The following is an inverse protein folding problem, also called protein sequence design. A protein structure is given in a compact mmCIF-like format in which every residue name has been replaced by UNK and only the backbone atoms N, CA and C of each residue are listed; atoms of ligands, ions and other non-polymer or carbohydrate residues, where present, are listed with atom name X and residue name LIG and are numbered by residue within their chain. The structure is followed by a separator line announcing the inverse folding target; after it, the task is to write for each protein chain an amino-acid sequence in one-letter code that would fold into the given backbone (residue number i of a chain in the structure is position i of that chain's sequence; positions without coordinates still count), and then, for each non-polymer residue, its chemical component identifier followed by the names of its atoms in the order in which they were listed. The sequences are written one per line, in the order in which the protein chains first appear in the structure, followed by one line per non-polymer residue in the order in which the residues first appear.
data_IF_422023073783
#
_entry.id   IF_422023073783
#
_cell.length_a   1.000
_cell.length_b   1.000
_cell.length_c   1.000
_cell.angle_alpha   90.00
_cell.angle_beta   90.00
_cell.angle_gamma   90.00
#
_symmetry.space_group_name_H-M   'P 1'
#
loop_
_entity.id
_entity.type
_entity.pdbx_description
1 polymer ?
#
# COMPACT_ATOMS: atom_id res chain seq x y z
N UNK A 1 -2.63 -7.89 0.52
CA UNK A 1 -2.41 -7.45 1.76
C UNK A 1 -1.58 -7.68 2.32
N UNK A 2 -0.03 -8.00 2.71
CA UNK A 2 0.64 -8.65 3.70
C UNK A 2 2.14 -7.42 4.36
N UNK A 3 2.36 -7.79 5.59
CA UNK A 3 3.38 -6.82 5.89
C UNK A 3 4.72 -7.21 4.83
N UNK A 4 4.80 -8.25 4.73
CA UNK A 4 6.27 -8.32 3.30
C UNK A 4 5.88 -9.85 2.94
N UNK A 5 6.89 -9.86 1.97
CA UNK A 5 6.82 -10.96 0.60
C UNK A 5 8.36 -11.47 0.57
N UNK A 6 8.50 -12.93 0.86
CA UNK A 6 10.40 -13.45 0.81
C UNK A 6 10.53 -13.52 -0.51
N UNK A 7 11.62 -12.87 -0.97
CA UNK A 7 11.82 -13.57 -2.73
C UNK A 7 11.52 -14.88 -3.12
N UNK A 8 12.10 -15.22 -2.88
CA UNK A 8 11.55 -16.72 -2.32
C UNK A 8 9.95 -17.06 -3.30
N UNK A 9 9.28 -16.46 -2.77
CA UNK A 9 7.68 -16.02 -2.83
C UNK A 9 7.41 -15.66 -4.10
N UNK A 10 7.92 -14.70 -4.28
CA UNK A 10 7.88 -13.97 -5.55
C UNK A 10 8.22 -14.46 -6.83
N UNK A 11 9.58 -15.67 -6.93
CA UNK A 11 10.46 -16.46 -7.78
C UNK A 11 9.03 -16.98 -8.19
N UNK A 12 8.88 -18.26 -7.17
CA UNK A 12 8.07 -19.21 -7.34
C UNK A 12 6.21 -18.43 -8.19
N UNK A 13 5.76 -17.66 -7.26
CA UNK A 13 4.74 -16.92 -7.93
C UNK A 13 4.84 -16.60 -9.54
N UNK A 14 5.92 -16.33 -9.43
CA UNK A 14 6.19 -15.48 -11.30
C UNK A 14 6.36 -16.86 -11.91
N UNK A 15 6.97 -18.27 -11.87
CA UNK A 15 6.65 -19.43 -12.52
C UNK A 15 5.62 -19.77 -12.60
N UNK A 16 4.74 -19.78 -11.80
CA UNK A 16 3.58 -20.36 -12.01
C UNK A 16 3.10 -19.53 -12.90
N UNK A 17 3.02 -18.36 -12.57
CA UNK A 17 2.26 -17.00 -13.65
C UNK A 17 2.72 -17.85 -14.96
N UNK A 18 3.93 -17.76 -15.14
CA UNK A 18 4.69 -18.10 -16.55
C UNK A 18 4.46 -19.80 -17.13
N UNK A 19 3.74 -20.45 -16.19
CA UNK A 19 3.60 -21.47 -16.80
C UNK A 19 1.62 -21.86 -17.16
N UNK A 20 0.87 -20.74 -16.43
CA UNK A 20 -0.25 -20.60 -16.31
C UNK A 20 -0.99 -19.79 -17.66
N UNK A 21 0.17 -19.00 -17.83
CA UNK A 21 -0.38 -17.72 -19.12
C UNK A 21 0.38 -17.62 -19.98
N UNK A 22 1.97 -18.15 -19.47
CA UNK A 22 2.56 -17.66 -20.41
C UNK A 22 3.59 -16.29 -20.46
N UNK A 23 3.08 -15.22 -19.44
CA UNK A 23 3.85 -14.10 -19.62
C UNK A 23 5.29 -14.19 -18.78
N UNK A 24 5.94 -13.59 -19.67
CA UNK A 24 7.16 -13.67 -18.66
C UNK A 24 7.56 -13.48 -17.52
N UNK A 25 8.50 -14.06 -16.59
CA UNK A 25 8.54 -13.37 -15.26
C UNK A 25 9.31 -12.19 -14.89
N UNK A 26 10.14 -11.96 -15.60
CA UNK A 26 10.49 -10.76 -15.82
C UNK A 26 9.53 -9.14 -16.01
N UNK A 27 8.35 -9.69 -16.50
CA UNK A 27 7.08 -8.37 -16.92
C UNK A 27 5.74 -8.77 -15.58
N UNK A 28 6.50 -9.57 -14.63
CA UNK A 28 5.46 -9.67 -13.60
C UNK A 28 6.29 -8.71 -12.02
N UNK A 29 5.48 -7.55 -11.89
CA UNK A 29 5.81 -7.23 -10.34
C UNK A 29 4.68 -7.50 -9.70
N UNK A 30 5.76 -7.98 -8.44
CA UNK A 30 4.86 -8.19 -6.88
C UNK A 30 5.89 -7.48 -5.86
N UNK A 31 4.26 -6.36 -5.12
CA UNK A 31 4.48 -6.42 -4.14
C UNK A 31 3.90 -6.37 -3.08
N UNK A 32 4.00 -5.80 -1.64
CA UNK A 32 2.96 -5.97 -0.16
C UNK A 32 2.94 -4.95 -0.12
N UNK A 33 1.37 -4.69 0.33
CA UNK A 33 0.79 -2.91 0.96
C UNK A 33 1.73 -2.93 2.39
N UNK A 34 2.41 -3.58 2.97
CA UNK A 34 3.24 -3.61 4.41
C UNK A 34 2.08 -3.02 5.22
N UNK A 35 1.21 -3.52 5.26
CA UNK A 35 0.17 -3.70 6.22
C UNK A 35 0.78 -4.15 7.75
N UNK A 36 0.94 -3.50 8.85
CA UNK A 36 1.23 -4.04 9.89
C UNK A 36 0.27 -4.68 10.73
N UNK A 37 -0.92 -4.92 10.77
CA UNK A 37 -2.24 -5.94 11.19
C UNK A 37 -2.51 -7.05 10.23
N UNK A 38 -2.21 -7.45 9.64
CA UNK A 38 -1.92 -8.79 8.82
C UNK A 38 -0.86 -9.83 8.56
N UNK A 39 -1.12 -10.38 7.94
CA UNK A 39 -0.22 -11.54 8.32
C UNK A 39 1.67 -11.37 7.26
N UNK A 40 2.42 -11.95 7.56
CA UNK A 40 4.01 -12.10 6.91
C UNK A 40 3.55 -13.49 5.80
N UNK A 41 4.15 -13.42 4.35
CA UNK A 41 4.99 -14.21 3.87
C UNK A 41 6.70 -14.14 3.82
N UNK A 42 7.51 -13.26 4.81
CA UNK A 42 8.82 -13.51 5.04
C UNK A 42 9.22 -14.82 5.35
N UNK A 43 8.51 -15.66 6.00
CA UNK A 43 9.37 -17.44 6.51
C UNK A 43 9.92 -16.94 7.22
N UNK A 44 10.84 -17.93 7.62
CA UNK A 44 11.75 -18.12 9.04
C UNK A 44 12.55 -17.17 8.88
N UNK A 45 13.38 -16.64 8.10
CA UNK A 45 14.26 -15.84 7.87
C UNK A 45 14.33 -14.98 6.92
N UNK A 46 13.65 -13.86 7.15
CA UNK A 46 14.08 -12.64 6.03
C UNK A 46 15.10 -12.25 5.46
N UNK A 47 16.40 -12.75 6.18
CA UNK A 47 17.89 -11.99 5.82
C UNK A 47 18.01 -12.56 4.35
N UNK A 48 18.02 -14.32 4.30
CA UNK A 48 18.57 -14.97 3.45
C UNK A 48 18.14 -14.58 2.09
N UNK A 49 18.88 -14.81 0.73
CA UNK A 49 18.36 -14.57 0.00
C UNK A 49 17.26 -15.42 -1.07
N UNK A 50 17.33 -17.33 -0.75
CA UNK A 50 16.52 -18.06 -1.30
C UNK A 50 16.16 -18.93 0.14
N UNK A 51 15.14 -19.21 0.82
CA UNK A 51 14.80 -20.13 1.48
C UNK A 51 13.75 -21.24 1.30
N UNK A 52 13.45 -22.51 1.58
CA UNK A 52 12.67 -23.08 1.53
C UNK A 52 10.68 -22.83 1.84
N UNK A 53 10.39 -22.81 0.85
CA UNK A 53 9.18 -22.18 1.41
C UNK A 53 8.17 -23.06 2.14
N UNK A 54 7.65 -22.47 2.97
CA UNK A 54 6.36 -22.91 3.93
C UNK A 54 5.41 -23.29 3.51
N UNK A 55 3.89 -23.67 3.60
CA UNK A 55 3.07 -24.45 3.38
C UNK A 55 2.07 -22.89 2.95
N UNK A 56 1.86 -21.68 4.12
CA UNK A 56 1.57 -20.52 3.91
C UNK A 56 2.40 -19.65 3.10
N UNK A 57 3.37 -19.85 2.70
CA UNK A 57 4.12 -19.27 1.34
C UNK A 57 3.98 -19.79 0.11
N UNK A 58 3.81 -20.92 0.22
CA UNK A 58 3.20 -21.94 -1.59
C UNK A 58 2.02 -21.35 -1.47
N UNK A 59 1.13 -21.39 -0.64
CA UNK A 59 -0.43 -21.34 -0.62
C UNK A 59 -0.23 -19.53 -1.31
N UNK A 60 0.47 -18.75 -1.06
CA UNK A 60 0.17 -17.50 -1.02
C UNK A 60 0.73 -16.91 -2.71
N UNK A 61 1.75 -18.00 -2.97
CA UNK A 61 2.38 -17.74 -4.29
C UNK A 61 1.36 -18.79 -5.41
N UNK A 62 0.50 -19.39 -5.01
CA UNK A 62 -0.56 -20.04 -6.22
C UNK A 62 -1.58 -18.89 -5.77
N UNK A 63 -2.16 -18.24 -4.97
CA UNK A 63 -3.24 -17.52 -5.11
C UNK A 63 -2.62 -15.80 -5.90
N UNK A 64 -1.63 -16.06 -6.26
CA UNK A 64 -0.71 -14.73 -6.64
C UNK A 64 -1.35 -15.25 -8.22
N UNK A 65 -0.69 -16.34 -8.51
CA UNK A 65 -0.75 -17.13 -9.97
C UNK A 65 -2.58 -17.23 -10.11
N UNK A 66 -3.18 -17.98 -9.50
CA UNK A 66 -4.54 -17.96 -9.86
C UNK A 66 -5.04 -16.44 -10.04
N UNK A 67 -5.02 -15.46 -9.19
CA UNK A 67 -5.16 -14.29 -9.28
C UNK A 67 -5.19 -14.02 -10.60
N UNK A 68 -3.64 -13.88 -11.06
CA UNK A 68 -2.98 -13.36 -12.42
C UNK A 68 -3.80 -14.56 -13.91
N UNK A 69 -4.57 -15.92 -13.20
CA UNK A 69 -4.97 -16.24 -14.34
C UNK A 69 -5.95 -16.11 -14.66
N UNK A 70 -7.43 -16.02 -13.51
CA UNK A 70 -8.44 -15.05 -13.44
C UNK A 70 -8.29 -14.16 -14.50
N UNK A 71 -7.58 -13.07 -14.50
CA UNK A 71 -6.80 -11.74 -14.95
C UNK A 71 -6.92 -11.71 -16.82
N UNK A 72 -6.12 -12.75 -16.83
CA UNK A 72 -6.30 -13.02 -18.06
C UNK A 72 -7.07 -13.54 -19.06
N UNK A 73 -7.70 -14.67 -18.18
CA UNK A 73 -8.85 -15.27 -19.45
C UNK A 73 -10.15 -14.06 -18.91
N UNK A 74 -9.99 -12.78 -18.80
CA UNK A 74 -10.55 -11.93 -18.23
C UNK A 74 -10.66 -10.44 -19.17
N UNK A 75 -9.46 -10.71 -19.96
CA UNK A 75 -9.16 -10.15 -20.95
C UNK A 75 -10.03 -9.50 -21.77
N UNK A 76 -9.92 -8.04 -22.00
CA UNK A 76 -10.66 -7.76 -23.18
C UNK A 76 -10.57 -6.23 -23.81
N UNK A 77 -10.78 -5.89 -24.71
CA UNK A 77 -10.42 -4.51 -25.57
C UNK A 77 -10.12 -3.42 -24.28
N UNK A 78 -9.66 -2.31 -24.15
CA UNK A 78 -9.73 -1.59 -22.96
C UNK A 78 -8.64 -0.46 -23.59
N UNK A 79 -8.70 0.90 -22.80
CA UNK A 79 -8.15 2.23 -23.16
C UNK A 79 -7.73 2.46 -21.38
N UNK A 80 -6.42 2.75 -21.78
CA UNK A 80 -5.41 3.21 -21.08
C UNK A 80 -5.37 4.46 -20.26
N UNK A 81 -5.54 5.16 -19.30
CA UNK A 81 -4.85 6.47 -19.00
C UNK A 81 -4.03 6.52 -17.50
N UNK A 82 -2.80 7.12 -17.75
CA UNK A 82 -2.23 7.69 -16.20
C UNK A 82 -1.72 9.17 -15.97
N UNK A 83 -2.22 9.46 -14.77
CA UNK A 83 -2.26 10.70 -14.40
C UNK A 83 -1.70 10.61 -12.52
N UNK A 84 -1.46 12.03 -12.29
CA UNK A 84 -1.51 12.07 -10.47
C UNK A 84 -1.92 12.99 -10.00
N UNK A 85 -2.40 12.93 -8.86
CA UNK A 85 -2.96 14.20 -8.02
C UNK A 85 -1.91 14.19 -6.94
N UNK A 86 -1.59 15.34 -6.26
CA UNK A 86 -1.27 15.62 -4.92
C UNK A 86 -2.47 15.48 -3.70
N UNK A 87 -1.58 14.78 -2.77
CA UNK A 87 -2.21 14.51 -1.49
C UNK A 87 -1.71 14.69 0.10
N UNK A 88 -0.75 15.93 0.21
CA UNK A 88 -0.26 16.12 1.27
C UNK A 88 -0.46 15.59 2.36
N UNK A 89 -1.95 16.19 2.66
CA UNK A 89 -2.71 16.18 3.92
C UNK A 89 -2.22 14.70 4.93
N UNK A 90 -1.98 14.00 4.46
CA UNK A 90 -1.27 12.53 5.08
C UNK A 90 -0.49 11.76 5.28
N UNK A 91 0.74 12.68 4.77
CA UNK A 91 2.54 12.16 4.46
C UNK A 91 3.12 13.22 5.11
N UNK A 92 3.79 12.79 6.00
CA UNK A 92 4.59 13.94 7.22
C UNK A 92 6.37 12.92 7.11
N UNK A 93 6.98 13.06 6.95
CA UNK A 93 7.84 12.84 7.53
C UNK A 93 8.51 12.58 9.26
N UNK A 94 8.87 10.49 9.47
CA UNK A 94 8.60 10.59 10.69
C UNK A 94 9.84 10.49 11.15
N UNK A 95 11.39 10.81 10.41
CA UNK A 95 12.60 11.06 10.66
C UNK A 95 12.74 12.49 10.87
N UNK A 96 13.52 12.97 12.26
CA UNK A 96 13.46 14.24 12.55
C UNK A 96 14.44 14.92 12.88
N UNK A 97 15.36 15.90 12.35
CA UNK A 97 16.77 16.65 13.09
C UNK A 97 16.24 17.18 13.97
N UNK A 98 17.07 16.78 15.61
CA UNK A 98 16.57 16.89 16.42
C UNK A 98 17.88 17.99 17.27
N UNK A 99 17.36 18.31 18.56
CA UNK A 99 17.85 19.52 19.06
C UNK A 99 19.56 18.58 19.82
N UNK A 100 20.90 19.53 19.62
CA UNK A 100 21.80 18.80 20.16
C UNK A 100 21.77 17.96 21.76
N UNK A 101 21.98 17.42 21.78
CA UNK A 101 22.07 16.23 22.88
C UNK A 101 20.54 16.17 23.45
N UNK A 102 19.62 16.03 22.74
CA UNK A 102 18.43 15.54 23.23
C UNK A 102 18.22 13.99 23.02
N UNK A 103 19.21 13.45 21.70
CA UNK A 103 18.84 12.01 21.24
C UNK A 103 19.74 11.10 21.43
N UNK A 104 19.46 10.27 22.79
CA UNK A 104 20.17 8.96 23.45
C UNK A 104 21.22 8.41 22.44
N UNK A 105 22.43 8.25 23.10
CA UNK A 105 23.00 6.91 22.12
C UNK A 105 22.81 5.81 21.34
N UNK A 106 23.24 5.66 20.41
CA UNK A 106 22.57 4.61 19.37
C UNK A 106 23.06 2.89 19.89
N UNK A 107 22.79 1.93 19.46
CA UNK A 107 23.70 0.73 20.36
C UNK A 107 25.26 1.12 20.07
N UNK A 108 25.68 1.67 19.08
CA UNK A 108 27.00 1.63 18.80
C UNK A 108 27.70 3.17 19.46
N UNK A 109 27.11 3.34 21.15
CA UNK A 109 27.81 4.36 21.54
C UNK A 109 27.51 6.10 20.77
N UNK A 110 27.38 5.78 19.70
CA UNK A 110 27.44 7.52 19.03
C UNK A 110 25.87 7.89 19.32
N UNK A 111 25.85 9.20 18.93
CA UNK A 111 24.90 9.94 18.92
C UNK A 111 24.18 10.37 17.74
N UNK A 112 23.27 10.04 16.80
CA UNK A 112 22.50 10.48 15.58
C UNK A 112 21.77 11.95 16.27
N UNK A 113 22.19 12.60 14.98
CA UNK A 113 21.37 14.15 14.96
C UNK A 113 20.01 13.88 14.37
N UNK A 114 19.06 12.25 14.14
CA UNK A 114 18.30 12.04 13.40
C UNK A 114 17.21 11.23 14.42
N UNK A 115 16.06 11.71 14.75
CA UNK A 115 15.71 10.62 15.46
C UNK A 115 14.23 10.12 15.03
N UNK A 116 14.12 9.04 14.62
CA UNK A 116 13.08 8.17 13.78
C UNK A 116 12.03 8.24 14.90
N UNK A 117 10.19 8.69 14.35
CA UNK A 117 9.41 8.88 15.58
C UNK A 117 9.53 10.05 16.72
N UNK A 118 10.04 10.82 17.38
CA UNK A 118 10.29 11.83 18.15
C UNK A 118 8.62 11.53 18.71
N UNK A 119 8.52 12.05 20.18
CA UNK A 119 6.97 12.24 20.78
C UNK A 119 6.41 13.94 20.17
N UNK A 120 5.29 13.41 19.49
CA UNK A 120 4.14 15.06 19.02
C UNK A 120 4.61 16.08 20.21
N UNK A 121 5.12 17.50 19.43
CA UNK A 121 5.13 18.49 20.01
C UNK A 121 6.23 18.54 21.08
N UNK A 122 7.46 17.79 20.75
CA UNK A 122 8.03 17.76 21.39
C UNK A 122 9.32 19.54 21.40
N UNK A 123 9.64 19.66 22.13
CA UNK A 123 10.47 21.19 22.34
C UNK A 123 11.90 20.81 21.16
N UNK A 124 12.02 19.50 21.57
CA UNK A 124 13.54 19.01 20.56
C UNK A 124 13.66 19.29 19.16
N UNK A 125 12.20 19.31 18.36
CA UNK A 125 11.74 19.20 16.97
C UNK A 125 12.62 20.37 16.42
N UNK A 126 13.24 20.47 15.02
CA UNK A 126 14.14 21.08 14.56
C UNK A 126 13.82 21.21 13.20
N UNK A 127 13.91 20.20 12.46
CA UNK A 127 13.07 19.88 10.87
C UNK A 127 13.23 18.50 10.68
N UNK A 128 11.81 18.58 9.73
CA UNK A 128 11.62 16.92 9.10
C UNK A 128 13.02 16.29 8.75
N UNK A 129 13.70 15.22 8.57
CA UNK A 129 15.31 14.90 7.93
C UNK A 129 15.07 14.80 6.64
N UNK A 130 14.11 14.66 6.32
CA UNK A 130 13.62 14.47 4.57
C UNK A 130 12.52 15.01 4.10
N UNK A 131 12.37 15.04 2.88
CA UNK A 131 10.73 15.41 2.03
C UNK A 131 9.90 14.58 2.52
N UNK A 132 8.65 14.83 1.77
CA UNK A 132 7.44 13.80 1.36
C UNK A 132 7.37 13.60 -0.21
N UNK A 133 6.86 12.28 -0.34
CA UNK A 133 6.20 12.67 -1.87
C UNK A 133 4.53 12.46 -1.41
N UNK A 134 3.93 13.72 -1.86
CA UNK A 134 2.35 13.97 -2.17
C UNK A 134 2.00 13.14 -2.99
N UNK A 135 2.35 12.81 -4.04
CA UNK A 135 2.10 12.56 -5.25
C UNK A 135 0.84 11.02 -5.20
N UNK A 136 0.09 10.70 -5.37
CA UNK A 136 -0.96 9.12 -5.77
C UNK A 136 -0.74 9.39 -7.22
N UNK A 137 -0.16 8.37 -7.33
CA UNK A 137 0.27 7.74 -9.19
C UNK A 137 -1.44 7.06 -9.50
N UNK A 138 -2.02 7.25 -10.44
CA UNK A 138 -3.07 6.63 -11.04
C UNK A 138 -3.11 6.34 -12.48
N UNK A 139 -3.06 4.96 -12.41
CA UNK A 139 -3.58 3.85 -13.48
C UNK A 139 -4.98 3.84 -13.57
N UNK A 140 -5.50 3.77 -14.71
CA UNK A 140 -7.01 3.82 -15.04
C UNK A 140 -7.24 2.89 -15.61
N UNK A 141 -8.28 1.92 -16.06
CA UNK A 141 -8.16 0.91 -17.46
C UNK A 141 -9.51 0.97 -17.71
N UNK A 142 -10.33 1.10 -18.50
CA UNK A 142 -11.83 1.66 -19.10
C UNK A 142 -12.25 0.95 -20.49
N UNK A 143 -13.37 0.39 -20.21
CA UNK A 143 -13.75 -0.14 -21.64
C UNK A 143 -13.77 0.48 -22.65
N UNK A 144 -13.83 0.66 -24.11
CA UNK A 144 -14.23 1.64 -24.91
C UNK A 144 -15.68 1.65 -24.90
N UNK A 145 -16.22 3.32 -24.22
CA UNK A 145 -17.62 3.53 -24.45
C UNK A 145 -17.71 3.79 -22.45
N UNK A 146 -16.34 3.43 -22.06
CA UNK A 146 -16.17 4.56 -20.38
C UNK A 146 -16.65 3.78 -19.27
N UNK A 147 -16.76 2.34 -19.14
CA UNK A 147 -17.01 1.24 -17.96
C UNK A 147 -15.41 1.47 -17.22
N UNK A 148 -15.41 1.98 -16.09
CA UNK A 148 -14.08 1.30 -15.61
C UNK A 148 -14.11 -0.08 -15.34
N UNK A 149 -12.73 -0.66 -15.73
CA UNK A 149 -12.40 -2.14 -15.38
C UNK A 149 -11.54 -2.09 -13.86
N UNK A 150 -10.71 -1.35 -13.67
CA UNK A 150 -9.80 -1.46 -12.50
C UNK A 150 -9.11 0.18 -12.83
N UNK A 151 -8.71 0.58 -11.40
CA UNK A 151 -7.79 1.56 -11.10
C UNK A 151 -6.80 1.14 -10.25
N UNK A 152 -5.42 1.30 -10.59
CA UNK A 152 -4.74 1.09 -9.80
C UNK A 152 -3.94 2.13 -8.71
N UNK A 153 -3.59 2.64 -8.06
CA UNK A 153 -2.92 3.43 -7.18
C UNK A 153 -1.41 2.89 -6.69
N UNK A 154 -0.58 4.46 -6.32
CA UNK A 154 0.35 4.13 -5.53
C UNK A 154 0.21 5.43 -4.94
N UNK A 155 1.22 5.21 -3.65
CA UNK A 155 1.22 6.69 -2.51
C UNK A 155 1.93 6.34 -1.42
N UNK A 156 2.76 7.50 -1.62
CA UNK A 156 4.11 7.54 -0.50
C UNK A 156 3.32 7.18 0.64
N UNK A 157 2.45 6.70 1.74
CA UNK A 157 2.10 6.86 3.03
C UNK A 157 2.54 5.11 3.25
N UNK A 158 2.94 4.99 4.37
CA UNK A 158 3.16 4.19 5.16
C UNK A 158 1.71 3.55 5.61
N UNK A 159 2.07 2.32 6.58
CA UNK A 159 0.45 1.93 7.26
C UNK A 159 0.20 2.73 8.37
N UNK A 160 -1.18 3.06 8.76
CA UNK A 160 -2.15 3.68 9.67
C UNK A 160 -1.91 3.33 10.81
N UNK A 161 -2.17 2.20 11.10
CA UNK A 161 -2.16 1.53 11.86
C UNK A 161 -4.00 1.75 12.92
N UNK A 162 -3.34 1.49 14.21
CA UNK A 162 -4.96 2.21 14.85
C UNK A 162 -6.13 1.06 14.94
N UNK A 163 -5.82 -0.02 14.58
CA UNK A 163 -7.19 -1.06 14.75
C UNK A 163 -7.04 -2.06 16.18
N UNK A 164 -8.23 -2.28 16.44
CA UNK A 164 -8.18 -3.06 17.62
C UNK A 164 -7.11 -3.95 18.15
N UNK A 165 -7.16 -4.60 19.43
CA UNK A 165 -6.45 -6.08 19.78
C UNK A 165 -6.55 -6.91 18.97
N UNK A 166 -5.50 -7.73 18.48
CA UNK A 166 -5.89 -8.53 17.75
C UNK A 166 -6.06 -8.81 16.16
N UNK A 167 -6.78 -7.53 16.04
CA UNK A 167 -7.70 -7.53 14.73
C UNK A 167 -6.59 -7.65 13.73
N UNK A 168 -7.08 -8.28 12.70
CA UNK A 168 -6.65 -8.56 10.88
C UNK A 168 -7.47 -7.32 9.73
N UNK A 169 -6.21 -6.25 9.36
CA UNK A 169 -6.90 -5.10 8.57
C UNK A 169 -5.93 -5.17 7.51
N UNK A 170 -6.44 -5.18 6.53
CA UNK A 170 -5.64 -4.34 5.21
C UNK A 170 -5.29 -2.64 5.41
N UNK A 171 -5.44 -2.04 6.39
CA UNK A 171 -5.41 -0.90 6.34
C UNK A 171 -6.23 0.21 6.01
N UNK A 172 -5.67 1.15 5.55
CA UNK A 172 -6.43 2.20 4.80
C UNK A 172 -6.36 2.08 3.35
N UNK A 173 -5.43 1.06 2.86
CA UNK A 173 -5.06 0.52 1.55
C UNK A 173 -6.52 -0.53 1.22
N UNK A 174 -6.83 -1.24 1.91
CA UNK A 174 -8.33 -1.94 1.76
C UNK A 174 -9.58 -1.45 1.88
N UNK A 175 -9.67 -0.21 2.99
CA UNK A 175 -10.43 0.94 3.03
C UNK A 175 -10.78 1.44 1.72
N UNK A 176 -9.95 2.29 1.35
CA UNK A 176 -9.46 2.91 0.33
C UNK A 176 -9.70 2.09 -1.38
N UNK A 177 -9.44 1.01 -1.08
CA UNK A 177 -10.49 0.04 -2.39
C UNK A 177 -11.94 -0.01 -2.05
N UNK A 178 -12.28 -0.33 -0.89
CA UNK A 178 -13.75 -0.13 -0.81
C UNK A 178 -14.87 1.02 -1.02
N UNK A 179 -13.96 2.43 -0.38
CA UNK A 179 -13.97 3.77 -0.67
C UNK A 179 -14.52 3.96 -2.13
N UNK A 180 -13.58 3.76 -2.93
CA UNK A 180 -13.46 4.05 -4.19
C UNK A 180 -14.41 3.42 -5.23
N UNK A 181 -14.83 1.56 -4.87
CA UNK A 181 -15.61 1.12 -5.56
C UNK A 181 -17.51 1.62 -4.89
N UNK A 182 -17.57 2.58 -4.09
CA UNK A 182 -18.57 2.86 -3.89
C UNK A 182 -18.89 4.33 -4.36
N UNK A 183 -17.72 4.72 -5.17
CA UNK A 183 -17.92 6.29 -5.59
C UNK A 183 -18.35 5.74 -7.29
N UNK A 184 -17.81 4.89 -7.67
CA UNK A 184 -17.81 3.88 -9.40
C UNK A 184 -19.31 3.32 -8.96
N UNK A 185 -20.43 3.46 -8.62
CA UNK A 185 -21.89 2.45 -8.79
C UNK A 185 -22.02 2.09 -10.48
N UNK A 186 -21.58 2.88 -11.09
CA UNK A 186 -21.68 2.58 -12.87
C UNK A 186 -20.75 1.47 -13.13
N UNK A 187 -19.57 1.12 -12.84
CA UNK A 187 -18.59 0.99 -12.73
C UNK A 187 -19.04 -0.84 -12.57
N UNK A 188 -19.12 -0.53 -10.87
CA UNK A 188 -19.92 -2.18 -9.94
C UNK A 188 -21.55 -2.82 -10.88
N UNK A 189 -21.81 -2.03 -11.70
CA UNK A 189 -23.22 -2.45 -12.77
C UNK A 189 -22.94 -3.74 -13.74
N UNK A 190 -23.06 -4.95 -13.39
CA UNK A 190 -22.73 -6.13 -13.80
C UNK A 190 -23.46 -5.49 -15.67
N UNK A 191 -22.43 -5.61 -16.37
CA UNK A 191 -22.61 -5.50 -18.01
C UNK A 191 -23.17 -6.92 -18.24
N UNK A 192 -24.62 -7.28 -18.09
CA UNK A 192 -25.47 -8.20 -17.93
C UNK A 192 -24.83 -9.39 -16.96
N UNK A 193 -25.00 -10.39 -17.50
CA UNK A 193 -25.01 -11.54 -15.89
C UNK A 193 -23.25 -12.07 -16.26
N UNK A 194 -22.27 -11.58 -16.83
CA UNK A 194 -21.10 -12.40 -16.99
C UNK A 194 -19.74 -10.93 -16.96
N UNK A 195 -20.11 -9.69 -16.67
CA UNK A 195 -18.67 -8.59 -16.48
C UNK A 195 -18.41 -8.56 -15.46
N UNK A 196 -17.30 -9.20 -14.84
CA UNK A 196 -16.54 -8.90 -14.12
C UNK A 196 -16.41 -7.70 -13.55
N UNK A 197 -16.69 -7.83 -11.92
CA UNK A 197 -16.32 -6.39 -11.44
C UNK A 197 -15.42 -5.70 -11.47
N UNK A 198 -15.57 -4.37 -10.91
CA UNK A 198 -14.11 -3.31 -11.06
C UNK A 198 -13.96 -4.06 -9.88
N UNK A 199 -12.05 -3.56 -10.26
CA UNK A 199 -11.04 -3.72 -9.10
C UNK A 199 -10.39 -2.51 -8.76
N UNK A 200 -10.51 -1.76 -7.79
CA UNK A 200 -9.70 -0.61 -6.62
C UNK A 200 -8.17 -1.09 -6.38
N UNK A 201 -7.64 -0.92 -6.58
CA UNK A 201 -6.07 -1.11 -5.93
C UNK A 201 -5.39 0.08 -5.50
N UNK A 202 -4.29 0.28 -4.15
CA UNK A 202 -3.49 0.96 -3.92
C UNK A 202 -2.51 -0.05 -3.43
N UNK A 203 -1.01 0.49 -3.75
CA UNK A 203 0.20 0.05 -3.75
C UNK A 203 0.73 1.24 -2.74
N UNK A 204 2.10 0.56 -2.27
CA UNK A 204 2.59 0.92 -1.00
C UNK A 204 3.73 1.82 -2.18
N UNK A 205 4.12 3.18 -1.87
CA UNK A 205 4.89 3.82 -2.89
C UNK A 205 6.28 3.75 -1.85
N UNK A 206 6.90 5.25 -1.76
CA UNK A 206 8.48 5.60 -1.06
C UNK A 206 7.83 5.92 0.34
N UNK A 207 7.35 5.11 0.94
CA UNK A 207 6.78 4.80 2.49
C UNK A 207 7.61 4.85 3.84
N UNK A 208 8.96 4.45 3.29
CA UNK A 208 9.79 3.56 4.39
C UNK A 208 10.02 4.68 5.73
N UNK A 209 10.42 6.38 5.20
CA UNK A 209 10.49 7.61 6.44
C UNK A 209 8.94 8.29 6.65
N UNK A 210 8.15 7.62 6.06
CA UNK A 210 6.51 8.67 6.34
C UNK A 210 5.91 7.52 7.19
N UNK A 211 5.16 8.67 7.59
CA UNK A 211 3.55 8.89 8.25
C UNK A 211 2.48 9.40 8.38
N UNK A 212 1.39 9.00 8.71
CA UNK A 212 0.44 9.48 8.90
C UNK A 212 0.24 10.62 9.96
N UNK A 213 1.39 11.36 10.98
CA UNK A 213 1.56 11.80 11.95
C UNK A 213 2.25 13.02 12.03
N UNK A 214 1.70 14.22 12.00
CA UNK A 214 2.19 15.46 11.85
C UNK A 214 2.72 15.41 13.15
N UNK A 215 4.25 15.66 13.24
CA UNK A 215 4.74 16.07 15.05
C UNK A 215 4.79 17.12 15.20
N UNK A 216 4.64 18.08 14.52
CA UNK A 216 4.68 19.54 14.80
C UNK A 216 3.21 19.83 15.80
N UNK A 217 1.90 19.59 15.08
CA UNK A 217 0.44 19.48 15.48
C UNK A 217 -0.20 19.15 15.95
N UNK A 218 -0.37 18.07 17.45
CA UNK A 218 -1.22 17.13 17.93
C UNK A 218 -2.33 17.32 17.52
N UNK A 219 -2.93 15.92 17.15
CA UNK A 219 -4.12 15.44 16.98
C UNK A 219 -5.24 15.20 18.24
N UNK A 220 -6.45 15.18 18.25
CA UNK A 220 -6.86 14.21 19.33
C UNK A 220 -6.98 12.75 18.95
N UNK A 221 -7.25 12.43 20.20
CA UNK A 221 -6.99 10.34 19.68
C UNK A 221 -8.28 10.41 19.34
N UNK A 222 -7.93 9.06 18.19
CA UNK A 222 -8.75 8.90 17.62
C UNK A 222 -9.64 7.39 18.26
N UNK A 223 -10.90 6.53 17.82
CA UNK A 223 -10.97 5.42 18.03
C UNK A 223 -10.44 4.64 16.84
N UNK A 224 -10.47 3.20 17.22
CA UNK A 224 -10.26 2.45 16.40
C UNK A 224 -10.53 2.73 14.63
N UNK A 225 -9.83 2.05 13.60
CA UNK A 225 -9.70 2.07 12.48
C UNK A 225 -10.60 3.81 11.89
N UNK A 226 -10.60 4.73 12.62
CA UNK A 226 -11.19 6.16 12.87
C UNK A 226 -10.03 6.59 11.74
N UNK A 227 -8.59 6.91 11.99
CA UNK A 227 -7.35 7.80 10.78
C UNK A 227 -7.75 6.92 9.70
N UNK A 228 -7.73 5.57 9.37
CA UNK A 228 -7.85 4.53 8.33
C UNK A 228 -8.92 5.16 7.51
N UNK A 229 -9.77 5.42 8.13
CA UNK A 229 -11.42 5.51 7.22
C UNK A 229 -10.94 7.23 6.84
N UNK A 230 -10.70 7.97 7.80
CA UNK A 230 -10.35 9.84 7.59
C UNK A 230 -9.47 9.45 5.84
N UNK A 231 -8.63 9.04 6.41
CA UNK A 231 -7.53 8.97 5.41
C UNK A 231 -7.86 8.29 3.86
N UNK A 232 -8.56 7.00 4.06
CA UNK A 232 -9.12 6.06 3.05
C UNK A 232 -10.10 7.12 1.98
N UNK A 233 -11.01 7.94 2.49
CA UNK A 233 -12.32 8.55 1.78
C UNK A 233 -12.18 9.36 0.99
N UNK A 234 -10.91 9.94 1.99
CA UNK A 234 -10.89 11.77 1.25
C UNK A 234 -9.35 11.21 0.31
N UNK A 235 -8.94 10.57 0.02
CA UNK A 235 -7.95 9.44 -1.01
C UNK A 235 -9.03 9.18 -1.93
N UNK A 236 -10.36 8.73 -1.82
CA UNK A 236 -10.72 7.87 -2.41
C UNK A 236 -11.61 9.09 -3.54
N UNK A 237 -12.13 9.99 -2.45
CA UNK A 237 -13.28 11.25 -3.33
C UNK A 237 -12.03 12.05 -4.45
N UNK A 238 -10.91 12.20 -3.85
CA UNK A 238 -9.67 12.88 -4.47
C UNK A 238 -9.06 12.24 -6.20
N UNK A 239 -9.16 10.93 -5.78
CA UNK A 239 -9.01 9.94 -6.87
C UNK A 239 -9.92 10.20 -7.78
N UNK A 240 -11.17 9.70 -7.17
CA UNK A 240 -12.73 9.73 -8.01
C UNK A 240 -13.12 10.81 -8.91
N UNK A 241 -12.54 12.10 -8.58
CA UNK A 241 -12.67 13.41 -8.96
C UNK A 241 -11.54 13.47 -10.29
N UNK A 242 -10.34 13.17 -10.26
CA UNK A 242 -9.34 12.78 -11.31
C UNK A 242 -9.97 11.85 -12.14
N UNK A 243 -10.89 10.81 -12.18
CA UNK A 243 -11.20 9.83 -12.96
C UNK A 243 -12.14 10.04 -14.16
#
# INVERSE_FOLDING_TARGET
DLLGLHRSVSVEARRLIQEATGIPPQNVLISATHTHSAGTALGKNRYVNEQELDNYQRFVARRIADGVRCAVNALRPAEIAYGTIDVPEHVFNRRWRMREGSVKPNPFGKTDGVQTNPPVASPDLVEPAGPTDPAVSILAVREPGGRLICVYCAYGLHYIGGTGPAHISADYYGMFCEALKRLQPAAHQPGGDAAPPFVAMLANGTSGDINNIDRLHPRPGRKPYEQMRDVAEDMAQKVNAAL
#
